data_IF_935826238835
#
_entry.id   IF_935826238835
#
_cell.length_a   1.000
_cell.length_b   1.000
_cell.length_c   1.000
_cell.angle_alpha   90.00
_cell.angle_beta   90.00
_cell.angle_gamma   90.00
#
_symmetry.space_group_name_H-M   'P 1'
#
loop_
_entity.id
_entity.type
_entity.pdbx_description
1 polymer ?
#
# COMPACT_ATOMS: atom_id res chain seq x y z
N UNK A 1 -53.46 22.54 -56.32
CA UNK A 1 -52.93 23.78 -55.63
C UNK A 1 -52.65 23.85 -54.50
N UNK A 2 -53.79 23.07 -53.86
CA UNK A 2 -53.63 23.46 -52.68
C UNK A 2 -52.44 22.57 -51.09
N UNK A 3 -51.64 21.24 -51.68
CA UNK A 3 -51.06 20.22 -51.35
C UNK A 3 -49.30 20.48 -51.45
N UNK A 4 -49.00 21.23 -52.43
CA UNK A 4 -47.52 21.46 -52.77
C UNK A 4 -47.35 22.53 -51.91
N UNK A 5 -47.94 23.70 -51.36
CA UNK A 5 -47.67 24.97 -50.28
C UNK A 5 -47.93 23.87 -48.68
N UNK A 6 -48.23 22.85 -48.18
CA UNK A 6 -48.31 22.64 -47.38
C UNK A 6 -46.74 21.62 -47.01
N UNK A 7 -46.63 20.90 -48.24
CA UNK A 7 -44.55 20.54 -48.30
C UNK A 7 -43.73 21.64 -48.28
N UNK A 8 -44.03 22.24 -48.71
CA UNK A 8 -43.13 23.35 -49.08
C UNK A 8 -43.00 24.22 -47.08
N UNK A 9 -43.97 24.29 -46.68
CA UNK A 9 -43.64 24.81 -45.42
C UNK A 9 -43.16 24.02 -44.53
N UNK A 10 -43.14 22.49 -44.40
CA UNK A 10 -42.76 21.69 -43.64
C UNK A 10 -41.10 21.40 -43.86
N UNK A 11 -40.76 21.45 -44.83
CA UNK A 11 -39.24 21.94 -45.26
C UNK A 11 -38.77 22.82 -44.97
N UNK A 12 -39.22 24.00 -44.94
CA UNK A 12 -38.72 25.22 -44.47
C UNK A 12 -38.76 24.87 -42.85
N UNK A 13 -39.78 24.71 -42.12
CA UNK A 13 -39.95 24.72 -40.88
C UNK A 13 -38.73 23.83 -40.48
N UNK A 14 -38.47 22.30 -40.78
CA UNK A 14 -36.91 21.77 -40.92
C UNK A 14 -35.87 22.40 -40.83
N UNK A 15 -35.71 23.16 -41.78
CA UNK A 15 -34.49 23.54 -42.25
C UNK A 15 -34.02 24.87 -41.21
N UNK A 16 -34.72 25.43 -40.67
CA UNK A 16 -35.20 26.90 -39.71
C UNK A 16 -34.33 26.06 -38.11
N UNK A 17 -35.26 24.99 -37.71
CA UNK A 17 -34.93 24.50 -36.57
C UNK A 17 -33.67 23.55 -36.63
N UNK A 18 -32.71 23.16 -37.84
CA UNK A 18 -31.70 22.47 -37.48
C UNK A 18 -30.64 24.32 -37.92
N UNK A 19 -30.66 25.30 -38.26
CA UNK A 19 -29.97 26.33 -38.58
C UNK A 19 -29.76 27.15 -37.41
N UNK A 20 -30.66 27.15 -35.98
CA UNK A 20 -30.71 27.53 -34.92
C UNK A 20 -30.52 26.96 -33.88
N UNK A 21 -30.21 25.44 -34.05
CA UNK A 21 -29.21 24.90 -32.93
C UNK A 21 -27.84 25.19 -33.69
N UNK A 22 -27.16 25.80 -34.22
CA UNK A 22 -25.75 26.79 -34.16
C UNK A 22 -25.24 27.28 -32.47
N UNK A 23 -26.24 26.89 -31.58
CA UNK A 23 -24.76 26.99 -30.23
C UNK A 23 -23.52 26.67 -30.36
N UNK A 24 -23.12 27.60 -30.77
CA UNK A 24 -21.90 27.64 -30.48
C UNK A 24 -21.34 26.75 -29.20
N UNK A 25 -20.37 25.63 -30.07
CA UNK A 25 -19.50 24.88 -29.14
C UNK A 25 -18.30 25.67 -28.78
N UNK A 26 -18.43 26.49 -28.48
CA UNK A 26 -17.14 26.73 -28.06
C UNK A 26 -16.15 25.50 -27.51
N UNK A 27 -14.95 25.32 -28.37
CA UNK A 27 -14.37 24.45 -28.04
C UNK A 27 -13.56 25.01 -26.53
N UNK A 28 -13.98 24.72 -25.43
CA UNK A 28 -13.67 24.24 -24.44
C UNK A 28 -12.99 22.68 -24.33
N UNK A 29 -11.97 23.14 -25.27
CA UNK A 29 -10.97 21.89 -24.78
C UNK A 29 -10.08 22.21 -23.17
N UNK A 30 -11.58 22.23 -22.73
CA UNK A 30 -10.61 21.76 -20.93
C UNK A 30 -10.41 20.40 -21.13
N UNK A 31 -8.79 20.80 -22.09
CA UNK A 31 -7.78 20.18 -21.40
C UNK A 31 -7.98 19.75 -19.75
N UNK A 32 -8.59 19.09 -19.44
CA UNK A 32 -8.19 18.99 -18.01
C UNK A 32 -6.61 18.96 -17.56
N UNK A 33 -6.03 20.16 -17.61
CA UNK A 33 -4.81 20.05 -17.05
C UNK A 33 -4.58 19.30 -15.71
N UNK A 34 -4.00 17.83 -16.15
CA UNK A 34 -3.63 17.39 -14.91
C UNK A 34 -2.85 18.25 -14.45
N UNK A 35 -3.29 18.84 -13.17
CA UNK A 35 -2.26 19.67 -12.48
C UNK A 35 -0.71 19.28 -12.62
N UNK A 36 0.22 19.52 -13.16
CA UNK A 36 1.39 19.56 -12.97
C UNK A 36 1.60 19.20 -11.48
N UNK A 37 1.99 18.00 -10.99
CA UNK A 37 1.74 17.67 -9.64
C UNK A 37 3.51 18.22 -9.17
N UNK A 38 3.61 19.08 -7.96
CA UNK A 38 4.24 19.96 -7.30
C UNK A 38 5.60 19.26 -7.48
N UNK A 39 6.38 20.12 -7.24
CA UNK A 39 7.99 18.59 -7.18
C UNK A 39 7.67 18.65 -5.61
N UNK A 40 8.45 17.16 -5.09
CA UNK A 40 8.45 16.67 -4.05
C UNK A 40 9.06 18.27 -2.93
N UNK A 41 8.16 18.97 -1.86
CA UNK A 41 9.38 19.60 -0.54
C UNK A 41 10.83 19.36 -0.65
N UNK A 42 11.21 20.62 -0.11
CA UNK A 42 12.48 20.04 0.32
C UNK A 42 13.09 20.44 1.57
N UNK A 43 13.83 19.83 2.56
CA UNK A 43 14.30 20.45 3.71
C UNK A 43 15.31 21.64 3.43
N UNK A 44 15.59 22.13 4.70
CA UNK A 44 16.62 23.30 4.44
C UNK A 44 17.83 22.64 4.57
N UNK A 45 18.18 21.64 4.64
CA UNK A 45 19.68 20.74 3.72
C UNK A 45 19.53 20.86 2.44
N UNK A 46 18.25 20.90 1.92
CA UNK A 46 18.31 20.65 0.38
C UNK A 46 17.65 18.95 0.31
N UNK A 47 17.38 18.22 0.95
CA UNK A 47 16.95 17.04 0.75
C UNK A 47 15.36 16.90 0.53
N UNK A 48 14.90 15.76 -0.12
CA UNK A 48 13.38 15.59 -0.21
C UNK A 48 12.53 16.08 0.91
N UNK A 49 11.58 16.28 1.50
CA UNK A 49 10.84 16.96 2.32
C UNK A 49 9.65 14.81 2.36
N UNK A 50 10.23 14.19 3.46
CA UNK A 50 9.60 13.03 3.22
C UNK A 50 8.15 13.17 4.51
N UNK A 51 8.61 14.60 5.27
CA UNK A 51 7.84 14.49 6.37
C UNK A 51 6.42 14.64 6.59
N UNK A 52 5.53 14.28 7.34
CA UNK A 52 4.29 13.78 7.40
C UNK A 52 3.17 12.57 7.78
N UNK A 53 2.37 12.78 7.47
CA UNK A 53 1.77 11.12 7.57
C UNK A 53 1.21 10.66 5.87
N UNK A 54 1.38 9.27 6.33
CA UNK A 54 1.73 8.73 4.90
C UNK A 54 0.92 7.32 5.13
N UNK A 55 0.52 6.45 4.42
CA UNK A 55 -1.13 5.15 4.26
C UNK A 55 -0.21 4.71 3.31
N UNK A 56 0.15 3.24 3.17
CA UNK A 56 0.44 2.37 1.74
C UNK A 56 -0.84 2.28 1.86
N UNK A 57 -1.29 2.37 0.36
CA UNK A 57 -2.56 1.55 -0.03
C UNK A 57 -2.60 0.46 -0.73
N UNK A 58 -2.40 -0.11 -0.23
CA UNK A 58 -2.37 -1.95 -0.97
C UNK A 58 -3.14 -2.88 -0.26
N UNK A 59 -2.83 -3.95 -0.32
CA UNK A 59 -3.47 -5.25 0.08
C UNK A 59 -1.99 -6.40 0.85
N UNK A 60 -0.94 -5.61 0.71
CA UNK A 60 0.60 -6.46 1.24
C UNK A 60 0.33 -7.17 2.49
N UNK A 61 -0.34 -6.31 3.55
CA UNK A 61 -0.18 -7.13 5.09
C UNK A 61 -1.34 -8.12 5.14
N UNK A 62 -1.86 -8.44 4.42
CA UNK A 62 -3.11 -9.66 3.72
C UNK A 62 -2.19 -10.57 2.98
N UNK A 63 -1.49 -10.72 1.96
CA UNK A 63 -0.45 -11.57 1.27
C UNK A 63 0.45 -10.18 0.63
N UNK A 64 1.82 -10.77 0.26
CA UNK A 64 2.34 -9.95 -0.57
C UNK A 64 2.52 -10.97 -2.13
N UNK A 65 1.94 -11.69 -2.29
CA UNK A 65 1.85 -12.12 -3.77
C UNK A 65 0.07 -11.99 -3.52
N UNK A 66 -0.03 -11.84 -4.92
CA UNK A 66 -1.72 -11.85 -5.63
C UNK A 66 -2.13 -12.58 -5.12
N UNK A 67 -3.55 -12.28 -4.42
CA UNK A 67 -4.91 -13.16 -3.48
C UNK A 67 -5.84 -12.79 -3.99
N UNK A 68 -6.84 -13.55 -4.00
CA UNK A 68 -8.45 -13.83 -4.03
C UNK A 68 -8.76 -13.04 -2.79
N UNK A 69 -10.03 -12.08 -2.83
CA UNK A 69 -11.00 -11.95 -1.80
C UNK A 69 -11.43 -13.20 -0.95
N UNK A 70 -11.18 -12.96 0.01
CA UNK A 70 -11.70 -14.27 1.02
C UNK A 70 -12.77 -13.95 2.48
N UNK A 71 -13.79 -14.95 2.49
CA UNK A 71 -14.87 -14.31 3.62
C UNK A 71 -14.25 -14.12 5.04
N UNK A 72 -12.66 -14.66 5.47
CA UNK A 72 -12.21 -14.31 6.53
C UNK A 72 -11.11 -14.52 6.84
N UNK A 73 -10.24 -14.22 7.61
CA UNK A 73 -8.86 -14.16 7.65
C UNK A 73 -8.36 -15.57 7.29
N UNK A 74 -9.50 -16.45 8.85
CA UNK A 74 -9.60 -18.33 9.54
C UNK A 74 -10.44 -18.73 8.17
N UNK A 75 -10.27 -19.39 7.48
CA UNK A 75 -11.38 -19.89 6.88
C UNK A 75 -11.14 -21.47 7.16
N UNK A 76 -13.03 -22.53 6.92
CA UNK A 76 -12.92 -23.74 6.90
C UNK A 76 -13.41 -23.95 5.64
N UNK A 77 -13.18 -25.36 5.07
CA UNK A 77 -13.96 -25.86 3.78
C UNK A 77 -15.43 -25.95 4.19
N UNK A 78 -16.35 -25.31 3.43
CA UNK A 78 -17.72 -25.48 3.61
C UNK A 78 -18.87 -25.50 2.15
N UNK A 79 -19.92 -25.58 2.32
CA UNK A 79 -20.35 -25.46 1.12
C UNK A 79 -20.90 -24.46 -0.15
N UNK A 80 -20.31 -24.41 -1.20
CA UNK A 80 -19.60 -23.53 -1.73
C UNK A 80 -18.55 -22.69 -2.25
N UNK A 81 -17.58 -23.28 -0.90
CA UNK A 81 -16.03 -23.32 -0.73
C UNK A 81 -15.85 -22.56 0.20
N UNK A 82 -14.50 -22.06 0.69
CA UNK A 82 -13.67 -21.14 1.47
C UNK A 82 -15.20 -20.50 2.02
N UNK A 83 -15.26 -21.27 4.40
CA UNK A 83 -16.62 -20.26 4.89
C UNK A 83 -15.61 -20.01 6.28
N UNK A 84 -15.88 -18.35 6.59
CA UNK A 84 -15.94 -17.76 7.82
C UNK A 84 -15.50 -19.49 8.89
N UNK A 85 -13.67 -19.58 9.48
CA UNK A 85 -13.93 -20.27 10.51
C UNK A 85 -14.45 -19.99 12.11
N UNK A 86 -15.30 -21.08 12.80
CA UNK A 86 -16.01 -20.74 14.26
C UNK A 86 -15.42 -19.46 14.75
N UNK A 87 -14.31 -19.44 15.55
CA UNK A 87 -13.82 -18.54 15.54
C UNK A 87 -14.12 -16.92 15.52
N UNK A 88 -13.89 -16.67 13.73
CA UNK A 88 -14.10 -15.37 13.56
C UNK A 88 -15.70 -15.33 12.56
N UNK A 89 -16.42 -16.73 12.75
CA UNK A 89 -17.81 -16.58 11.93
C UNK A 89 -19.09 -15.02 12.31
N UNK A 90 -18.30 -14.47 14.09
CA UNK A 90 -19.29 -13.28 14.32
C UNK A 90 -18.17 -12.07 13.78
N UNK A 91 -17.40 -11.99 13.35
CA UNK A 91 -17.20 -10.26 12.66
C UNK A 91 -17.79 -10.43 11.42
N UNK A 92 -18.61 -11.23 10.66
CA UNK A 92 -18.99 -11.20 9.33
C UNK A 92 -18.29 -10.67 8.46
N UNK A 93 -18.74 -9.45 8.10
CA UNK A 93 -17.87 -8.35 7.03
C UNK A 93 -16.81 -7.78 7.37
N UNK A 94 -16.78 -7.48 8.85
CA UNK A 94 -15.40 -7.01 9.16
C UNK A 94 -13.99 -7.66 9.29
N UNK A 95 -14.42 -9.16 9.08
CA UNK A 95 -13.41 -10.22 9.33
C UNK A 95 -12.99 -10.35 8.19
N UNK A 96 -13.66 -10.41 6.74
CA UNK A 96 -13.45 -10.62 5.19
C UNK A 96 -12.02 -9.95 4.92
N UNK A 97 -11.44 -10.66 4.27
CA UNK A 97 -9.73 -10.12 3.44
C UNK A 97 -10.10 -9.89 2.02
N UNK A 98 -9.60 -8.44 1.94
CA UNK A 98 -9.84 -7.85 0.30
C UNK A 98 -8.59 -8.36 -0.58
N UNK A 99 -9.28 -8.50 -1.58
CA UNK A 99 -8.06 -9.33 -2.54
C UNK A 99 -7.23 -8.23 -3.16
N UNK A 100 -6.30 -8.50 -3.75
CA UNK A 100 -5.36 -7.59 -4.64
C UNK A 100 -4.52 -8.29 -5.30
N UNK A 101 -3.33 -7.21 -5.75
CA UNK A 101 -2.35 -7.48 -6.88
C UNK A 101 -1.34 -7.58 -6.08
N UNK A 102 -0.11 -8.62 -5.99
CA UNK A 102 0.91 -8.91 -5.23
C UNK A 102 2.19 -7.62 -5.56
N UNK A 103 3.27 -7.45 -4.00
CA UNK A 103 4.30 -6.30 -4.36
C UNK A 103 5.38 -7.34 -4.43
N UNK A 104 5.31 -8.74 -4.72
CA UNK A 104 6.25 -9.47 -5.08
C UNK A 104 6.93 -9.69 -6.26
N UNK A 105 8.04 -8.75 -6.95
CA UNK A 105 8.50 -8.84 -8.47
C UNK A 105 8.63 -10.40 -8.63
N UNK A 106 7.95 -10.75 -10.20
CA UNK A 106 7.37 -12.23 -10.28
C UNK A 106 6.96 -12.94 -9.74
N UNK A 107 5.92 -12.02 -8.84
CA UNK A 107 5.04 -12.73 -7.80
C UNK A 107 5.69 -14.64 -7.11
N UNK A 108 6.48 -14.16 -6.68
CA UNK A 108 7.45 -15.78 -6.18
C UNK A 108 8.43 -15.25 -5.07
N UNK A 109 8.39 -15.84 -3.90
CA UNK A 109 8.78 -15.55 -2.54
C UNK A 109 9.91 -16.94 -2.65
N UNK A 110 11.47 -16.55 -2.98
CA UNK A 110 11.91 -17.77 -3.18
C UNK A 110 12.36 -18.32 -1.68
N UNK A 111 11.69 -19.40 -0.97
CA UNK A 111 11.82 -20.27 0.35
C UNK A 111 12.45 -21.27 -0.43
N UNK A 112 13.13 -21.88 0.54
CA UNK A 112 13.26 -23.46 0.89
C UNK A 112 11.86 -24.23 0.70
N UNK A 113 12.26 -25.25 0.47
CA UNK A 113 11.14 -26.39 0.71
C UNK A 113 10.30 -26.73 1.81
N UNK A 114 11.57 -26.60 3.15
CA UNK A 114 11.18 -26.60 4.29
C UNK A 114 10.30 -25.57 4.60
N UNK A 115 10.33 -24.23 4.44
CA UNK A 115 9.82 -23.18 4.60
C UNK A 115 8.70 -22.57 4.62
N UNK A 116 8.95 -23.50 2.84
CA UNK A 116 7.50 -23.60 1.79
C UNK A 116 6.33 -24.12 2.90
N UNK A 117 6.38 -25.22 3.75
CA UNK A 117 5.67 -25.85 4.61
C UNK A 117 5.49 -24.95 5.65
N UNK A 118 6.62 -24.78 6.81
CA UNK A 118 6.25 -23.78 7.71
C UNK A 118 5.28 -22.57 7.00
N UNK A 119 5.61 -22.30 5.96
CA UNK A 119 4.44 -20.82 5.89
C UNK A 119 2.98 -21.54 5.75
N UNK A 120 2.76 -22.51 5.03
CA UNK A 120 1.60 -23.44 5.07
C UNK A 120 1.00 -23.82 6.48
N UNK A 121 1.64 -24.31 6.91
CA UNK A 121 1.49 -24.40 8.89
C UNK A 121 1.16 -23.43 9.26
N UNK A 122 2.22 -21.89 9.35
CA UNK A 122 1.46 -21.27 9.70
C UNK A 122 0.16 -20.40 9.51
N UNK A 123 0.41 -20.19 8.12
CA UNK A 123 -1.46 -19.80 7.46
C UNK A 123 -2.30 -20.50 8.49
N UNK A 124 -2.32 -22.11 8.49
CA UNK A 124 -3.65 -22.86 8.79
C UNK A 124 -4.01 -22.65 10.33
N UNK A 125 -2.84 -21.78 11.49
CA UNK A 125 -3.22 -21.66 12.19
C UNK A 125 -2.38 -20.35 12.70
N UNK A 126 -3.28 -19.34 11.50
CA UNK A 126 -2.93 -17.57 11.35
C UNK A 126 -3.34 -17.29 12.96
N UNK A 127 -4.69 -17.79 13.28
CA UNK A 127 -4.69 -16.57 14.55
C UNK A 127 -4.64 -17.10 15.61
N UNK A 128 -3.33 -18.29 16.34
CA UNK A 128 -2.67 -18.49 17.61
C UNK A 128 -1.18 -17.95 16.47
N UNK A 129 -0.65 -17.60 15.41
CA UNK A 129 0.60 -18.02 14.91
C UNK A 129 1.08 -16.63 14.78
N UNK A 130 0.32 -15.98 13.91
CA UNK A 130 0.70 -14.55 13.54
C UNK A 130 0.85 -13.59 14.73
N UNK A 131 1.91 -13.38 15.00
CA UNK A 131 2.37 -12.25 16.20
C UNK A 131 1.81 -10.87 16.29
N UNK A 132 1.13 -10.52 14.96
CA UNK A 132 0.18 -9.66 15.19
C UNK A 132 -1.13 -9.95 15.51
N UNK A 133 -1.78 -10.87 15.50
CA UNK A 133 -2.75 -11.19 16.19
C UNK A 133 -2.73 -11.33 17.81
N UNK A 134 -1.33 -10.99 18.44
CA UNK A 134 -1.45 -10.91 19.60
C UNK A 134 -0.60 -9.45 20.21
N UNK A 135 -1.47 -8.47 19.02
CA UNK A 135 -0.80 -7.23 19.36
C UNK A 135 1.08 -7.01 19.37
N UNK A 136 2.26 -7.79 18.82
CA UNK A 136 3.43 -7.43 19.08
C UNK A 136 3.46 -7.08 17.61
N UNK A 137 4.96 -6.21 17.81
CA UNK A 137 5.34 -5.38 16.82
C UNK A 137 5.46 -5.78 15.72
N UNK A 138 4.73 -5.27 14.13
CA UNK A 138 5.21 -5.88 13.18
C UNK A 138 6.58 -6.07 12.09
N UNK A 139 7.70 -5.25 12.81
CA UNK A 139 8.53 -5.20 12.20
C UNK A 139 9.08 -4.94 10.84
N UNK A 140 9.72 -4.83 10.20
CA UNK A 140 10.12 -4.12 8.60
C UNK A 140 10.06 -5.75 7.90
N UNK A 141 9.69 -4.76 6.63
CA UNK A 141 8.94 -4.00 6.00
C UNK A 141 7.33 -4.12 6.46
N UNK A 142 6.82 -4.93 7.21
CA UNK A 142 5.14 -4.89 7.53
C UNK A 142 4.83 -3.71 7.71
N UNK A 143 5.29 -3.38 8.48
CA UNK A 143 5.02 -1.25 9.61
C UNK A 143 4.40 -0.31 8.64
N UNK A 144 5.21 -0.76 7.12
CA UNK A 144 5.15 0.13 6.12
C UNK A 144 3.67 -0.22 5.25
N UNK A 145 3.90 -1.55 5.10
CA UNK A 145 1.91 -1.73 4.66
C UNK A 145 1.45 -2.33 5.47
N UNK A 146 1.24 -2.04 6.74
CA UNK A 146 -0.10 -2.22 7.77
C UNK A 146 -1.32 -1.35 6.63
N UNK A 147 -2.66 -2.02 6.85
CA UNK A 147 -3.96 -0.50 6.48
C UNK A 147 -3.64 0.57 7.63
N UNK A 148 -2.76 0.88 8.45
CA UNK A 148 -2.95 2.09 9.38
C UNK A 148 -1.99 3.38 8.94
N UNK A 149 -2.45 4.82 8.86
CA UNK A 149 -1.40 6.01 8.70
C UNK A 149 0.11 5.71 9.37
N UNK A 150 0.74 6.36 9.32
CA UNK A 150 2.17 6.25 9.99
C UNK A 150 2.74 8.02 9.80
N UNK A 151 3.36 8.55 10.49
CA UNK A 151 4.10 9.68 10.61
C UNK A 151 5.47 9.92 10.79
N UNK A 152 6.08 10.33 9.59
CA UNK A 152 7.20 10.13 9.22
C UNK A 152 7.87 11.89 9.97
N UNK A 153 8.91 11.87 11.20
CA UNK A 153 9.56 13.47 11.57
C UNK A 153 10.85 13.10 11.23
N UNK A 154 10.93 14.07 9.76
CA UNK A 154 12.57 14.04 9.63
C UNK A 154 13.35 15.57 9.75
N UNK A 155 14.65 14.64 10.81
CA UNK A 155 15.92 15.64 10.91
C UNK A 155 16.84 15.40 10.02
N UNK A 156 17.80 16.42 10.36
CA UNK A 156 19.04 16.16 9.11
C UNK A 156 19.77 14.66 10.06
N UNK A 157 20.01 14.23 11.56
CA UNK A 157 20.77 13.09 11.71
C UNK A 157 20.06 11.79 12.24
N UNK A 158 18.25 12.04 12.30
CA UNK A 158 17.48 11.18 12.16
C UNK A 158 17.02 11.44 11.50
N UNK A 159 15.34 10.24 11.47
CA UNK A 159 14.05 10.47 10.51
C UNK A 159 13.80 9.33 11.35
N UNK A 160 12.36 9.88 12.27
CA UNK A 160 11.29 8.68 13.00
C UNK A 160 10.30 8.69 12.21
N UNK A 161 9.64 7.27 12.40
CA UNK A 161 8.81 6.61 11.55
C UNK A 161 7.77 6.15 13.08
N UNK A 162 6.58 6.59 12.84
CA UNK A 162 5.71 6.23 14.16
C UNK A 162 4.30 5.61 13.21
N UNK A 163 4.26 4.62 13.65
CA UNK A 163 2.90 3.50 13.42
C UNK A 163 1.71 3.98 14.24
N UNK A 164 0.64 3.71 13.80
CA UNK A 164 -0.52 3.81 14.55
C UNK A 164 -0.78 2.70 14.86
N UNK A 165 -0.25 1.49 14.78
CA UNK A 165 -0.20 0.24 15.10
C UNK A 165 0.49 -0.26 16.35
N UNK A 166 0.22 -0.42 17.16
CA UNK A 166 0.84 -0.83 18.98
C UNK A 166 1.83 -0.07 19.38
N UNK A 167 1.61 1.13 19.14
CA UNK A 167 2.84 2.41 19.76
C UNK A 167 4.11 1.76 19.04
N UNK A 168 4.16 1.18 17.74
CA UNK A 168 5.24 1.09 16.98
C UNK A 168 5.99 2.08 16.78
N UNK A 169 7.43 2.31 16.61
CA UNK A 169 7.93 3.17 16.81
C UNK A 169 9.14 3.02 15.78
N UNK A 170 10.36 3.57 15.04
CA UNK A 170 11.54 3.22 13.96
C UNK A 170 12.06 4.22 14.21
N UNK A 171 13.73 4.13 14.62
CA UNK A 171 14.38 5.63 14.54
C UNK A 171 15.42 5.25 13.50
N UNK A 172 15.62 5.67 12.13
CA UNK A 172 16.41 5.68 11.09
C UNK A 172 17.43 6.66 11.21
N UNK A 173 18.93 5.99 11.47
CA UNK A 173 19.99 7.06 11.84
C UNK A 173 20.67 7.35 10.44
N UNK A 174 20.85 8.66 10.41
CA UNK A 174 21.54 9.36 9.60
C UNK A 174 23.27 9.54 9.71
N UNK A 175 23.41 9.67 10.74
CA UNK A 175 24.88 9.72 11.33
C UNK A 175 25.56 8.39 11.67
N UNK A 176 26.71 8.65 11.74
CA UNK A 176 27.69 7.44 11.94
C UNK A 176 27.30 6.73 13.13
N UNK A 177 26.84 5.62 12.79
CA UNK A 177 26.13 4.77 14.25
C UNK A 177 26.88 2.98 13.94
N UNK A 178 27.56 2.66 15.22
CA UNK A 178 27.35 1.13 15.34
C UNK A 178 26.22 0.21 15.14
N UNK A 179 26.44 -0.14 14.16
CA UNK A 179 25.22 -1.50 14.58
C UNK A 179 24.41 -2.18 15.79
N UNK A 180 22.79 -2.35 16.45
CA UNK A 180 22.82 -2.88 17.47
C UNK A 180 23.25 -4.00 17.47
N UNK A 181 23.97 -4.24 18.61
CA UNK A 181 24.39 -5.58 18.90
C UNK A 181 23.51 -6.80 19.58
N UNK A 182 21.87 -6.31 19.60
CA UNK A 182 20.83 -6.85 19.99
C UNK A 182 19.75 -6.51 19.11
N UNK A 183 19.05 -7.94 18.89
CA UNK A 183 18.00 -7.83 18.24
C UNK A 183 16.35 -6.81 18.77
N UNK A 184 15.92 -6.01 17.65
CA UNK A 184 14.82 -5.95 18.18
C UNK A 184 13.41 -5.87 17.19
N UNK A 185 12.14 -5.65 17.77
CA UNK A 185 10.98 -5.72 17.00
C UNK A 185 11.06 -5.26 15.65
N UNK A 186 11.39 -3.91 15.93
CA UNK A 186 11.38 -3.25 14.44
C UNK A 186 13.20 -2.86 13.99
N UNK A 187 14.30 -3.89 14.53
CA UNK A 187 14.80 -3.47 13.62
C UNK A 187 16.25 -2.70 14.11
N UNK A 188 17.05 -2.72 13.50
CA UNK A 188 18.33 -1.59 13.76
C UNK A 188 18.66 -0.94 12.00
N UNK A 189 18.08 0.29 11.78
CA UNK A 189 17.90 0.70 10.86
C UNK A 189 18.88 2.32 10.64
N UNK A 190 19.46 2.55 9.17
CA UNK A 190 20.30 3.34 9.51
C UNK A 190 20.27 3.78 7.59
N UNK A 191 20.27 4.90 7.21
CA UNK A 191 19.84 5.31 6.39
C UNK A 191 20.88 6.47 5.23
N UNK A 192 20.69 6.56 4.29
CA UNK A 192 21.73 7.49 3.76
C UNK A 192 20.94 7.92 2.15
N UNK A 193 21.30 9.38 1.84
CA UNK A 193 20.73 9.53 0.37
C UNK A 193 21.52 9.43 -0.66
N UNK A 194 20.49 8.54 -1.85
CA UNK A 194 21.13 8.74 -3.19
C UNK A 194 20.16 9.16 -3.84
N UNK A 195 21.13 10.66 -4.21
CA UNK A 195 20.25 11.76 -5.12
C UNK A 195 18.86 12.17 -4.03
N UNK A 196 17.64 11.93 -4.63
CA UNK A 196 16.66 12.57 -3.99
C UNK A 196 16.14 10.78 -3.58
N UNK A 197 16.53 9.78 -3.32
CA UNK A 197 16.37 8.71 -2.65
C UNK A 197 16.57 8.13 -1.40
N UNK A 198 15.74 8.33 -0.13
CA UNK A 198 15.97 8.09 1.05
C UNK A 198 16.28 6.23 1.17
N UNK A 199 17.61 5.70 0.93
CA UNK A 199 18.07 4.25 1.70
C UNK A 199 17.84 4.03 2.55
N UNK A 200 17.53 2.86 3.17
CA UNK A 200 17.52 2.43 4.56
C UNK A 200 18.01 1.25 4.56
N UNK A 201 19.29 1.01 5.62
CA UNK A 201 19.22 -0.81 5.61
C UNK A 201 19.12 -0.97 7.07
N UNK A 202 18.42 -2.09 7.14
CA UNK A 202 17.64 -2.67 8.47
C UNK A 202 18.27 -3.82 9.08
N UNK A 203 18.98 -4.16 9.91
CA UNK A 203 19.63 -5.43 10.67
C UNK A 203 18.93 -5.64 11.94
N UNK A 204 19.27 -7.12 12.25
CA UNK A 204 18.75 -6.88 13.86
C UNK A 204 17.78 -6.94 14.50
N UNK A 205 16.70 -7.54 13.35
CA UNK A 205 15.15 -7.87 13.74
C UNK A 205 14.83 -9.11 14.14
N UNK A 206 13.97 -9.30 15.47
CA UNK A 206 14.05 -10.56 15.54
C UNK A 206 12.95 -11.43 15.12
N UNK A 207 13.16 -12.64 14.79
CA UNK A 207 12.95 -13.75 13.69
C UNK A 207 11.18 -13.42 13.99
N UNK A 208 10.43 -13.30 14.80
CA UNK A 208 9.30 -13.30 15.48
C UNK A 208 8.26 -12.17 14.81
N UNK A 209 8.80 -11.74 13.74
CA UNK A 209 8.07 -10.76 12.76
C UNK A 209 7.50 -11.20 11.48
N UNK A 210 6.71 -11.27 11.15
CA UNK A 210 5.98 -12.16 9.52
C UNK A 210 6.22 -10.64 8.66
N UNK A 211 6.00 -11.30 7.73
CA UNK A 211 6.20 -9.85 6.56
C UNK A 211 4.53 -9.99 6.41
N UNK A 212 3.23 -10.84 6.46
CA UNK A 212 1.81 -10.49 6.46
C UNK A 212 1.18 -11.71 7.01
N UNK A 213 0.14 -11.66 6.80
CA UNK A 213 -0.93 -12.53 7.07
C UNK A 213 -0.96 -13.48 6.24
N UNK A 214 -0.06 -13.74 4.86
CA UNK A 214 -0.33 -15.09 4.49
C UNK A 214 0.66 -16.31 5.05
N UNK A 215 1.45 -15.85 6.47
CA UNK A 215 2.08 -16.89 7.24
C UNK A 215 3.88 -16.48 6.34
N UNK A 216 3.83 -15.89 5.47
CA UNK A 216 5.27 -15.30 5.19
C UNK A 216 6.00 -14.91 6.50
N UNK A 217 7.37 -14.85 6.58
CA UNK A 217 8.00 -15.21 7.69
C UNK A 217 9.50 -15.18 7.23
N UNK A 218 10.58 -14.74 8.33
CA UNK A 218 11.88 -14.65 8.06
C UNK A 218 12.70 -15.44 9.11
N UNK A 219 13.86 -15.74 9.21
CA UNK A 219 14.98 -16.09 10.04
C UNK A 219 15.45 -14.75 11.00
N UNK A 220 16.10 -14.63 11.94
CA UNK A 220 16.95 -13.89 12.31
C UNK A 220 18.15 -13.09 11.64
N UNK A 221 18.95 -13.96 10.50
CA UNK A 221 19.34 -13.46 9.56
C UNK A 221 18.77 -12.88 8.56
N UNK A 222 17.27 -11.94 8.42
CA UNK A 222 16.74 -10.65 7.77
C UNK A 222 17.56 -9.43 7.67
N UNK A 223 18.06 -9.29 6.58
CA UNK A 223 18.03 -7.95 6.01
C UNK A 223 17.32 -7.12 4.89
N UNK A 224 16.94 -6.14 5.43
CA UNK A 224 15.81 -5.49 4.30
C UNK A 224 16.34 -3.80 4.33
N UNK A 225 16.47 -3.92 3.02
CA UNK A 225 16.49 -2.89 1.77
C UNK A 225 15.32 -2.02 1.69
N UNK A 226 15.30 -0.73 2.21
CA UNK A 226 14.11 0.23 1.67
C UNK A 226 14.62 1.20 1.02
N UNK A 227 13.87 1.42 -0.40
CA UNK A 227 13.97 2.78 -0.85
C UNK A 227 12.74 3.91 -0.82
N UNK A 228 12.96 5.15 -0.49
CA UNK A 228 11.61 5.72 -0.14
C UNK A 228 12.10 7.25 -1.11
N UNK A 229 11.52 7.05 -2.45
CA UNK A 229 11.35 8.12 -3.54
C UNK A 229 10.05 8.64 -3.28
N UNK A 230 10.54 10.40 -3.17
CA UNK A 230 9.07 10.97 -2.80
C UNK A 230 9.18 11.28 -4.76
N UNK A 231 7.81 11.53 -5.57
CA UNK A 231 7.68 11.37 -6.74
C UNK A 231 6.74 13.01 -6.91
N UNK A 232 6.11 13.39 -5.90
CA UNK A 232 5.35 14.39 -5.11
C UNK A 232 5.21 14.38 -4.00
N UNK A 233 4.86 16.04 -3.68
CA UNK A 233 4.90 16.30 -1.85
C UNK A 233 3.44 15.26 -1.75
N UNK A 234 2.76 14.08 -1.94
CA UNK A 234 1.79 13.32 -1.59
C UNK A 234 1.75 12.36 -2.09
N UNK A 235 3.22 11.85 -2.74
CA UNK A 235 3.22 10.20 -3.15
C UNK A 235 4.73 9.54 -3.00
N UNK A 236 5.17 8.61 -2.19
CA UNK A 236 6.47 8.29 -2.20
C UNK A 236 5.68 6.98 -2.46
N UNK A 237 7.44 6.06 -3.46
CA UNK A 237 7.67 4.98 -3.95
C UNK A 237 8.20 4.19 -3.08
#
# INVERSE_FOLDING_TARGET
MRNRFRDLIIVLATAIVVATLSFEIRKGGGHFAVAAQSAPGRTSDGKPDLGGIWQALNTANWDLQTHAARPALAVMPGPGGEVPAPPVLALGALGGVPGGVGVVEGEEIPYKPDAVEKKKANFADILSRDPETKCYLPGVPRAIYLPYPFQIVQGTDKIMMIFEYAGANRTIHMDKITPSPVESWMGFSVGHWEGDTLVVDTTSLQEDTWFDRAGNFHSDGLHVVERFTPLTPYHLT
#
